data_IF_234874826404
#
_entry.id   IF_234874826404
#
_cell.length_a   1.000
_cell.length_b   1.000
_cell.length_c   1.000
_cell.angle_alpha   90.00
_cell.angle_beta   90.00
_cell.angle_gamma   90.00
#
_symmetry.space_group_name_H-M   'P 1'
#
loop_
_entity.id
_entity.type
_entity.pdbx_description
1 polymer ?
#
# COMPACT_ATOMS: atom_id res chain seq x y z
N UNK A 1 -14.96 8.69 -11.74
CA UNK A 1 -14.39 7.61 -10.41
C UNK A 1 -13.68 6.43 -11.37
N UNK A 2 -12.64 6.65 -10.26
CA UNK A 2 -11.87 4.89 -10.74
C UNK A 2 -12.03 4.04 -9.44
N UNK A 3 -11.98 2.84 -9.48
CA UNK A 3 -11.88 1.97 -8.48
C UNK A 3 -11.11 0.48 -8.85
N UNK A 4 -9.59 0.66 -8.08
CA UNK A 4 -8.84 0.07 -8.03
C UNK A 4 -9.09 -1.37 -7.53
N UNK A 5 -8.74 -2.57 -7.60
CA UNK A 5 -9.01 -3.77 -6.64
C UNK A 5 -7.98 -4.94 -7.45
N UNK A 6 -8.09 -6.03 -6.48
CA UNK A 6 -7.68 -7.70 -6.92
C UNK A 6 -8.92 -7.87 -7.49
N UNK A 7 -8.71 -8.83 -8.88
CA UNK A 7 -9.49 -9.49 -8.86
C UNK A 7 -8.99 -10.82 -8.72
N UNK A 8 -10.00 -11.52 -8.22
CA UNK A 8 -9.71 -12.65 -7.70
C UNK A 8 -10.23 -14.01 -8.40
N UNK A 9 -11.59 -13.27 -9.64
CA UNK A 9 -11.90 -14.08 -10.64
C UNK A 9 -13.08 -15.25 -10.17
N UNK A 10 -13.24 -16.44 -10.34
CA UNK A 10 -14.00 -17.00 -9.78
C UNK A 10 -13.01 -18.19 -8.79
N UNK A 11 -12.35 -17.84 -8.21
CA UNK A 11 -11.47 -18.73 -7.17
C UNK A 11 -11.80 -18.02 -5.58
N UNK A 12 -11.26 -18.88 -5.09
CA UNK A 12 -11.50 -18.54 -3.21
C UNK A 12 -10.39 -17.62 -2.68
N UNK A 13 -11.07 -16.72 -1.58
CA UNK A 13 -10.01 -15.94 -1.40
C UNK A 13 -8.98 -15.77 -1.01
N UNK A 14 -9.01 -17.43 -0.31
CA UNK A 14 -7.62 -18.42 0.00
C UNK A 14 -7.14 -18.84 -1.01
N UNK A 15 -5.84 -18.64 -2.00
CA UNK A 15 -5.44 -19.07 -2.55
C UNK A 15 -4.50 -20.18 -2.41
N UNK A 16 -4.90 -21.57 -1.79
CA UNK A 16 -3.51 -21.88 -1.04
C UNK A 16 -2.46 -22.17 -1.65
N UNK A 17 -1.74 -21.92 -1.32
CA UNK A 17 0.41 -21.74 -1.53
C UNK A 17 0.13 -23.39 -2.07
N UNK A 18 1.11 -23.40 -2.91
CA UNK A 18 1.65 -22.19 -3.73
C UNK A 18 1.21 -21.79 -4.69
N UNK A 19 0.24 -20.71 -5.11
CA UNK A 19 -0.52 -19.81 -5.82
C UNK A 19 -0.27 -19.77 -7.58
N UNK A 20 -1.45 -21.19 -7.52
CA UNK A 20 -1.65 -21.69 -8.56
C UNK A 20 -2.30 -20.41 -9.87
N UNK A 21 -2.81 -19.58 -9.70
CA UNK A 21 -3.52 -18.22 -9.97
C UNK A 21 -3.57 -16.46 -9.15
N UNK A 22 -2.51 -16.18 -9.42
CA UNK A 22 -2.17 -15.29 -9.02
C UNK A 22 -2.86 -13.87 -9.40
N UNK A 23 -3.84 -13.64 -8.30
CA UNK A 23 -4.64 -12.23 -8.26
C UNK A 23 -4.24 -10.86 -8.66
N UNK A 24 -4.89 -10.48 -10.09
CA UNK A 24 -3.97 -9.32 -10.59
C UNK A 24 -4.94 -8.35 -9.91
N UNK A 25 -4.38 -6.77 -10.55
CA UNK A 25 -5.02 -5.79 -10.59
C UNK A 25 -6.29 -5.42 -11.50
N UNK A 26 -7.50 -5.07 -11.63
CA UNK A 26 -8.29 -4.48 -12.33
C UNK A 26 -8.37 -3.07 -11.86
N UNK A 27 -8.64 -2.51 -12.96
CA UNK A 27 -9.57 -0.65 -13.17
C UNK A 27 -10.63 -1.00 -13.45
N UNK A 28 -11.92 -0.21 -13.24
CA UNK A 28 -12.98 -0.08 -13.44
C UNK A 28 -13.08 1.47 -12.93
N UNK A 29 -13.96 2.24 -14.24
CA UNK A 29 -14.21 3.47 -14.06
C UNK A 29 -15.90 3.48 -13.93
N UNK A 30 -16.69 4.79 -13.25
CA UNK A 30 -17.87 5.32 -13.17
C UNK A 30 -17.84 6.59 -13.36
N UNK A 31 -19.59 7.17 -13.28
CA UNK A 31 -19.74 8.45 -13.10
C UNK A 31 -20.07 8.39 -12.34
N UNK A 32 -20.77 7.49 -11.62
CA UNK A 32 -22.12 7.74 -10.36
C UNK A 32 -21.60 7.07 -9.27
N UNK A 33 -20.37 5.97 -9.10
CA UNK A 33 -20.05 5.06 -8.13
C UNK A 33 -20.91 3.45 -8.31
N UNK A 34 -22.35 3.54 -9.34
CA UNK A 34 -22.76 2.13 -8.94
C UNK A 34 -22.79 1.79 -10.19
N UNK A 35 -22.27 2.01 -11.79
CA UNK A 35 -22.04 1.30 -13.00
C UNK A 35 -20.92 1.42 -13.20
N UNK A 36 -20.08 0.47 -13.26
CA UNK A 36 -18.68 0.52 -13.54
C UNK A 36 -19.01 -0.44 -14.81
N UNK A 37 -17.67 0.11 -15.77
CA UNK A 37 -17.13 -0.35 -16.83
C UNK A 37 -15.66 -1.06 -16.50
N UNK A 38 -14.94 -1.81 -16.66
CA UNK A 38 -13.79 -2.48 -16.57
C UNK A 38 -13.18 -1.97 -17.82
N UNK A 39 -12.34 -1.71 -17.60
CA UNK A 39 -10.88 -0.74 -18.29
C UNK A 39 -9.53 -1.82 -18.58
N UNK A 40 -9.33 -3.26 -17.76
CA UNK A 40 -8.93 -4.32 -17.70
C UNK A 40 -7.65 -4.41 -16.74
N UNK A 41 -6.36 -4.79 -17.11
CA UNK A 41 -5.43 -4.61 -16.03
C UNK A 41 -4.99 -3.25 -16.20
N UNK A 42 -4.13 -2.81 -15.30
CA UNK A 42 -3.50 -1.53 -15.06
C UNK A 42 -1.95 -1.78 -14.82
N UNK A 43 -1.66 -3.25 -14.47
CA UNK A 43 0.06 -3.29 -14.81
C UNK A 43 0.47 -4.66 -15.84
N UNK A 44 0.09 -4.76 -16.92
CA UNK A 44 0.11 -6.06 -17.36
C UNK A 44 1.38 -6.67 -17.50
N UNK A 45 2.17 -6.04 -17.56
CA UNK A 45 3.74 -6.14 -17.75
C UNK A 45 4.79 -6.77 -16.08
N UNK A 46 4.05 -6.50 -15.53
CA UNK A 46 4.30 -6.63 -13.98
C UNK A 46 4.12 -7.96 -13.89
N UNK A 47 4.98 -9.19 -13.52
CA UNK A 47 4.23 -10.54 -13.38
C UNK A 47 4.10 -10.94 -12.05
N UNK A 48 3.78 -11.44 -11.74
CA UNK A 48 3.25 -12.61 -10.27
C UNK A 48 2.04 -11.37 -9.29
N UNK A 49 1.82 -12.31 -8.42
CA UNK A 49 0.91 -11.41 -7.73
C UNK A 49 0.45 -9.95 -7.54
N UNK A 50 -0.36 -9.29 -7.49
CA UNK A 50 -0.47 -7.73 -7.59
C UNK A 50 -1.59 -7.73 -6.24
N UNK A 51 -1.55 -7.12 -5.16
CA UNK A 51 -2.09 -6.41 -4.18
C UNK A 51 -2.29 -5.49 -3.38
N UNK A 52 -3.32 -5.08 -2.80
CA UNK A 52 -3.44 -3.71 -2.32
C UNK A 52 -3.57 -2.55 -3.17
N UNK A 53 -4.13 -2.29 -4.31
CA UNK A 53 -3.80 -1.02 -5.28
C UNK A 53 -4.10 0.51 -4.75
N UNK A 54 -3.36 1.69 -3.95
CA UNK A 54 -3.49 2.27 -3.97
C UNK A 54 -3.57 3.80 -4.55
N UNK A 55 -4.44 4.10 -5.12
CA UNK A 55 -3.72 5.16 -6.51
C UNK A 55 -4.51 6.83 -5.53
N UNK A 56 -3.49 7.77 -6.09
CA UNK A 56 -3.66 9.18 -6.05
C UNK A 56 -3.34 10.01 -7.27
N UNK A 57 -4.29 10.88 -7.39
CA UNK A 57 -3.77 12.19 -8.58
C UNK A 57 -2.93 12.93 -7.72
N UNK A 58 -1.97 13.34 -8.37
CA UNK A 58 -0.87 14.13 -8.22
C UNK A 58 -0.65 15.66 -9.50
N UNK A 59 -1.40 16.88 -8.07
CA UNK A 59 -1.88 17.61 -9.09
C UNK A 59 -0.37 18.31 -9.78
N UNK A 60 0.79 18.40 -9.21
CA UNK A 60 2.01 18.93 -9.18
C UNK A 60 2.98 18.04 -10.67
N UNK A 61 2.52 17.17 -10.23
CA UNK A 61 3.53 16.68 -11.73
C UNK A 61 2.18 16.06 -12.70
N UNK A 62 0.58 16.11 -12.64
CA UNK A 62 -0.05 15.81 -13.38
C UNK A 62 -0.08 14.27 -13.96
N UNK A 63 0.01 13.58 -12.99
CA UNK A 63 0.20 11.70 -12.79
C UNK A 63 -0.87 11.36 -11.75
N UNK A 64 -0.86 10.08 -11.96
CA UNK A 64 -1.69 9.18 -11.25
C UNK A 64 0.00 8.21 -10.85
N UNK A 65 -0.40 8.44 -9.60
CA UNK A 65 0.56 7.28 -8.71
C UNK A 65 -0.41 6.20 -8.07
N UNK A 66 0.60 5.33 -8.41
CA UNK A 66 0.21 3.84 -7.79
C UNK A 66 0.91 3.62 -6.96
N UNK A 67 0.36 3.09 -5.45
CA UNK A 67 1.30 1.93 -4.32
C UNK A 67 0.93 0.46 -4.56
N UNK A 68 1.59 -0.03 -4.71
CA UNK A 68 0.96 -1.74 -4.82
C UNK A 68 1.42 -2.73 -3.90
N UNK A 69 1.58 -3.84 -3.91
CA UNK A 69 2.18 -5.19 -3.74
C UNK A 69 2.52 -6.07 -4.63
N UNK A 70 3.70 -6.44 -4.57
CA UNK A 70 4.42 -7.35 -5.87
C UNK A 70 5.93 -8.07 -5.29
N UNK A 71 5.59 -8.67 -4.25
CA UNK A 71 7.09 -9.44 -3.14
C UNK A 71 7.20 -8.33 -2.65
N UNK A 72 6.65 -7.36 -2.33
CA UNK A 72 7.00 -6.15 -1.22
C UNK A 72 6.11 -5.30 -2.29
N UNK A 73 6.31 -3.92 -1.47
CA UNK A 73 5.53 -2.85 -1.88
C UNK A 73 6.47 -2.51 -2.91
N UNK A 74 5.72 -1.47 -4.03
CA UNK A 74 6.33 -0.87 -5.23
C UNK A 74 5.45 0.49 -5.56
N UNK A 75 5.60 1.08 -6.47
CA UNK A 75 5.37 2.38 -6.86
C UNK A 75 4.80 2.03 -8.45
N UNK A 76 4.14 3.17 -9.35
CA UNK A 76 3.80 3.14 -10.22
C UNK A 76 3.47 4.57 -11.41
N UNK A 77 3.37 4.72 -11.49
CA UNK A 77 2.53 6.06 -12.51
C UNK A 77 1.87 5.98 -13.96
N UNK A 78 0.92 7.00 -14.04
CA UNK A 78 -0.11 6.79 -15.51
C UNK A 78 -0.35 8.42 -15.29
N UNK A 79 -0.52 8.39 -16.75
CA UNK A 79 -1.39 10.02 -17.31
C UNK A 79 -2.69 9.94 -17.62
N UNK A 80 -3.38 8.38 -17.60
CA UNK A 80 -4.90 8.51 -17.86
C UNK A 80 -5.89 7.46 -16.76
N UNK A 81 -4.85 7.55 -15.82
CA UNK A 81 -5.30 6.35 -14.47
C UNK A 81 -6.12 5.05 -14.70
N UNK A 82 -5.71 4.34 -16.13
CA UNK A 82 -6.14 3.31 -16.10
C UNK A 82 -4.38 2.45 -16.87
N UNK A 83 -3.64 2.86 -17.33
CA UNK A 83 -2.50 2.41 -17.56
C UNK A 83 -1.36 2.66 -17.38
N UNK A 84 -0.51 2.05 -16.08
CA UNK A 84 0.34 2.31 -15.68
C UNK A 84 2.07 1.79 -15.63
N UNK A 85 3.11 2.22 -15.27
CA UNK A 85 4.25 2.22 -15.84
C UNK A 85 4.58 2.11 -14.49
N UNK A 86 5.63 0.92 -14.09
CA UNK A 86 6.08 0.81 -12.85
C UNK A 86 7.52 1.92 -13.06
N UNK A 87 7.37 2.66 -11.68
CA UNK A 87 8.08 4.12 -11.42
C UNK A 87 9.92 3.95 -11.61
N UNK A 88 10.26 2.62 -11.48
CA UNK A 88 11.69 2.05 -11.44
C UNK A 88 12.44 2.08 -10.21
N UNK A 89 11.94 2.86 -9.01
CA UNK A 89 12.48 3.02 -7.62
C UNK A 89 12.79 1.69 -6.92
N UNK A 90 12.18 0.44 -7.30
CA UNK A 90 12.20 -0.80 -6.41
C UNK A 90 11.42 -1.45 -5.39
N UNK A 91 11.95 -1.85 -4.76
CA UNK A 91 11.13 -2.08 -3.81
C UNK A 91 11.28 -1.21 -2.27
N UNK A 92 10.05 -0.65 -1.83
CA UNK A 92 10.12 -0.18 -0.82
C UNK A 92 10.44 -0.78 0.27
N UNK A 93 11.33 -0.16 1.37
CA UNK A 93 11.99 -0.53 2.58
C UNK A 93 11.32 0.90 3.66
N UNK A 94 10.69 0.36 4.76
CA UNK A 94 10.51 1.05 6.22
C UNK A 94 11.62 1.79 6.56
N UNK A 95 11.48 2.53 7.81
CA UNK A 95 12.39 3.00 8.34
C UNK A 95 13.07 1.68 8.99
N UNK A 96 12.30 0.60 9.19
CA UNK A 96 12.99 -0.48 9.92
C UNK A 96 13.79 -1.57 9.02
N UNK A 97 13.95 -1.37 7.79
CA UNK A 97 15.10 -1.79 7.03
C UNK A 97 14.48 -2.88 6.26
N UNK A 98 15.81 -3.29 5.45
CA UNK A 98 15.03 -4.36 4.33
C UNK A 98 14.25 -5.43 4.78
N UNK A 99 14.72 -5.82 6.27
CA UNK A 99 14.35 -7.10 6.89
C UNK A 99 13.00 -7.08 7.53
N UNK A 100 12.16 -5.81 7.39
CA UNK A 100 10.77 -6.00 8.39
C UNK A 100 9.53 -6.06 7.09
N UNK A 101 8.77 -7.14 7.68
CA UNK A 101 7.75 -7.02 6.47
C UNK A 101 7.31 -6.13 6.84
N UNK A 102 6.11 -5.69 5.86
CA UNK A 102 5.45 -4.11 6.17
C UNK A 102 3.87 -4.77 4.97
N UNK A 103 2.95 -4.17 5.36
CA UNK A 103 1.82 -5.23 4.67
C UNK A 103 0.62 -4.01 5.00
N UNK A 104 -0.39 -3.79 4.07
CA UNK A 104 -1.36 -3.21 3.96
C UNK A 104 -1.14 -1.42 3.48
N UNK A 105 -1.50 -0.86 2.87
CA UNK A 105 -1.46 0.39 2.65
C UNK A 105 -2.71 1.39 2.56
N UNK A 106 -2.84 2.41 3.50
CA UNK A 106 -3.21 3.62 3.24
C UNK A 106 -1.99 4.66 2.55
N UNK A 107 -2.70 5.62 1.45
CA UNK A 107 -2.11 6.52 0.59
C UNK A 107 -2.86 8.02 1.23
N UNK A 108 -2.43 8.89 1.58
CA UNK A 108 -2.62 9.70 1.93
C UNK A 108 -2.08 11.23 1.84
N UNK A 109 -2.55 12.17 1.12
CA UNK A 109 -1.94 13.35 0.58
C UNK A 109 -2.54 14.61 1.77
N UNK A 110 -1.93 15.32 2.05
CA UNK A 110 -2.45 16.48 3.15
C UNK A 110 -2.94 17.55 2.13
N UNK A 111 -3.73 19.04 2.79
CA UNK A 111 -3.70 19.85 1.66
C UNK A 111 -2.47 20.58 1.39
N UNK A 112 -1.60 20.44 2.41
CA UNK A 112 -0.29 21.05 1.93
C UNK A 112 0.91 20.38 0.73
N UNK A 113 0.14 19.42 0.41
CA UNK A 113 0.74 18.64 -1.00
C UNK A 113 1.62 17.52 -0.19
N UNK A 114 1.98 17.18 0.92
CA UNK A 114 2.64 16.13 1.70
C UNK A 114 1.61 14.86 2.03
N UNK A 115 2.92 13.94 1.18
CA UNK A 115 2.12 12.53 1.07
C UNK A 115 2.82 11.68 2.25
N UNK A 116 1.57 10.86 2.46
CA UNK A 116 2.00 9.98 3.37
C UNK A 116 1.65 8.29 2.90
N UNK A 117 2.33 7.45 3.23
CA UNK A 117 2.22 5.74 3.49
C UNK A 117 1.89 5.19 4.65
N UNK A 118 0.72 4.86 5.08
CA UNK A 118 0.83 4.09 6.16
C UNK A 118 0.19 2.91 5.49
N UNK A 119 1.16 1.71 6.34
CA UNK A 119 1.26 0.19 6.51
C UNK A 119 1.45 -0.27 7.79
N UNK A 120 1.41 -1.45 7.74
CA UNK A 120 1.19 -2.55 8.99
C UNK A 120 2.45 -2.53 9.01
N UNK A 121 4.02 -2.79 9.69
CA UNK A 121 5.14 -3.31 9.78
C UNK A 121 5.33 -3.94 10.77
N UNK A 122 6.42 -5.36 9.85
CA UNK A 122 6.66 -6.63 11.08
C UNK A 122 8.12 -5.93 10.88
N UNK A 123 8.18 -5.41 12.50
CA UNK A 123 9.98 -4.80 12.23
C UNK A 123 11.19 -6.13 12.77
N UNK A 124 12.33 -6.27 12.26
CA UNK A 124 13.10 -7.29 12.51
C UNK A 124 12.82 -8.39 14.21
N UNK A 125 12.32 -9.37 13.66
CA UNK A 125 12.37 -9.72 15.42
C UNK A 125 11.17 -10.24 15.77
N UNK A 126 10.01 -9.20 15.56
CA UNK A 126 8.57 -9.23 15.66
C UNK A 126 7.63 -10.52 15.40
N UNK A 127 8.57 -11.73 14.47
CA UNK A 127 7.77 -12.97 14.36
C UNK A 127 8.54 -13.59 15.32
N UNK A 128 9.03 -13.35 16.69
CA UNK A 128 9.84 -14.26 17.27
C UNK A 128 9.23 -14.60 18.59
N UNK A 129 8.23 -15.36 19.31
CA UNK A 129 7.99 -15.34 20.79
C UNK A 129 9.08 -14.29 21.87
N UNK A 130 8.32 -13.61 22.42
CA UNK A 130 9.13 -12.85 23.52
C UNK A 130 10.43 -11.55 22.90
N UNK A 131 9.50 -11.07 21.70
CA UNK A 131 10.52 -10.06 21.08
C UNK A 131 10.63 -8.92 22.23
N UNK A 132 11.66 -8.00 21.80
CA UNK A 132 11.58 -6.86 22.95
C UNK A 132 10.67 -5.49 23.00
N UNK A 133 10.09 -5.46 24.13
CA UNK A 133 9.25 -4.50 23.67
C UNK A 133 9.70 -2.76 23.27
N UNK A 134 9.08 -2.41 22.20
CA UNK A 134 9.78 -1.35 21.22
C UNK A 134 9.11 -0.21 21.79
N UNK A 135 9.64 0.81 21.90
CA UNK A 135 9.52 2.41 22.76
C UNK A 135 8.10 2.68 22.28
N UNK A 136 6.93 2.74 22.71
CA UNK A 136 5.52 2.59 22.81
C UNK A 136 5.01 1.72 22.73
N UNK A 137 5.26 0.24 22.92
CA UNK A 137 4.64 -0.97 22.54
C UNK A 137 4.85 -1.84 23.65
N UNK A 138 4.00 -2.36 24.07
CA UNK A 138 4.12 -3.48 25.27
C UNK A 138 4.47 -4.87 24.52
N UNK A 139 5.39 -5.70 25.40
CA UNK A 139 5.80 -6.58 25.27
C UNK A 139 4.69 -8.03 24.79
N UNK A 140 4.04 -7.78 23.59
CA UNK A 140 2.96 -8.86 23.23
C UNK A 140 3.72 -9.97 22.15
N UNK A 141 3.33 -10.81 22.26
CA UNK A 141 3.62 -12.07 21.30
C UNK A 141 3.49 -11.50 19.87
N UNK A 142 4.11 -11.95 18.43
CA UNK A 142 3.45 -11.95 17.24
C UNK A 142 2.33 -10.39 17.14
N UNK A 143 2.88 -9.83 16.40
CA UNK A 143 2.42 -8.70 15.57
C UNK A 143 2.44 -7.92 14.73
N UNK A 144 1.80 -6.99 13.87
CA UNK A 144 1.94 -5.59 12.91
C UNK A 144 2.07 -4.23 13.92
N UNK A 145 2.11 -3.22 14.01
CA UNK A 145 2.45 -2.24 14.21
C UNK A 145 2.14 -1.24 13.00
N UNK A 146 1.04 -0.48 13.03
CA UNK A 146 0.99 0.50 12.66
C UNK A 146 1.88 1.79 11.97
N UNK A 147 2.85 1.68 11.18
CA UNK A 147 3.39 2.99 10.89
C UNK A 147 3.10 3.88 9.36
N UNK A 148 3.34 5.26 9.86
CA UNK A 148 3.05 6.07 8.74
C UNK A 148 3.90 6.81 8.23
N UNK A 149 4.54 6.48 7.22
CA UNK A 149 6.20 7.35 6.99
C UNK A 149 5.82 8.36 5.66
N UNK A 150 6.08 9.53 5.76
CA UNK A 150 6.14 10.71 4.98
C UNK A 150 6.80 10.07 3.52
N UNK A 151 6.08 11.13 2.12
CA UNK A 151 6.66 10.21 1.10
C UNK A 151 7.64 11.44 0.41
N UNK A 152 8.45 11.21 -0.17
CA UNK A 152 9.18 12.06 -1.18
C UNK A 152 8.23 12.99 -1.82
N UNK A 153 8.64 14.12 -2.34
CA UNK A 153 7.83 15.41 -3.10
C UNK A 153 7.17 14.55 -4.52
N UNK A 154 7.56 13.70 -5.02
CA UNK A 154 7.03 13.04 -6.20
C UNK A 154 6.34 11.68 -5.67
N UNK A 155 5.78 11.32 -4.67
CA UNK A 155 5.50 10.73 -4.29
C UNK A 155 5.31 9.25 -4.27
N UNK A 156 6.62 9.14 -5.03
CA UNK A 156 7.07 7.36 -5.65
C UNK A 156 7.89 6.74 -4.20
N UNK A 157 8.52 7.37 -3.23
CA UNK A 157 9.81 6.83 -2.33
C UNK A 157 9.11 7.42 -0.95
N UNK A 158 9.62 6.20 -0.11
CA UNK A 158 9.26 7.22 1.65
C UNK A 158 10.46 7.56 1.89
N UNK A 159 10.91 8.70 2.36
CA UNK A 159 11.75 9.52 3.49
C UNK A 159 12.28 8.67 4.11
N UNK A 160 11.22 7.57 5.11
CA UNK A 160 11.79 6.95 5.89
C UNK A 160 11.46 7.39 7.16
N UNK A 161 10.85 8.91 7.24
CA UNK A 161 10.77 9.42 8.29
C UNK A 161 9.22 9.22 9.11
N UNK A 162 9.02 8.84 10.02
CA UNK A 162 8.24 8.71 11.13
C UNK A 162 6.90 9.58 11.43
N UNK A 163 5.97 9.36 11.31
CA UNK A 163 5.42 10.58 11.54
C UNK A 163 4.39 10.38 12.58
N UNK A 164 4.83 9.10 13.26
CA UNK A 164 3.82 8.58 14.48
C UNK A 164 4.44 7.97 16.04
N UNK A 165 3.55 7.89 16.81
CA UNK A 165 3.85 7.42 17.76
C UNK A 165 2.71 7.02 18.66
N UNK A 166 1.48 6.77 17.97
CA UNK A 166 0.24 7.39 18.23
C UNK A 166 -0.77 6.23 18.14
N UNK A 167 -0.41 5.06 17.41
CA UNK A 167 -1.07 4.11 18.19
C UNK A 167 -0.01 2.64 18.79
N UNK A 168 -1.34 2.85 20.02
CA UNK A 168 -0.52 1.21 20.94
C UNK A 168 -1.00 0.31 20.58
N UNK A 169 -1.96 0.01 19.42
CA UNK A 169 -2.65 -0.95 19.35
C UNK A 169 -1.36 -1.96 18.84
N UNK A 170 -1.29 -3.23 18.68
CA UNK A 170 -1.05 -4.23 17.81
C UNK A 170 -1.38 -5.31 17.34
N UNK A 171 -1.13 -5.64 16.28
CA UNK A 171 -1.98 -6.91 15.65
C UNK A 171 -2.92 -5.83 14.50
N UNK A 172 -2.52 -4.46 13.91
CA UNK A 172 -3.45 -3.90 13.23
C UNK A 172 -2.77 -3.94 11.83
N UNK A 173 -3.90 -4.46 10.61
CA UNK A 173 -3.42 -4.42 9.21
C UNK A 173 -4.35 -3.77 8.66
N UNK A 174 -3.99 -3.08 7.72
CA UNK A 174 -4.95 -2.17 6.42
C UNK A 174 -5.26 -1.52 7.10
N UNK A 175 -4.20 -0.33 7.39
CA UNK A 175 -4.84 0.75 7.81
C UNK A 175 -4.94 1.95 6.46
N UNK A 176 -6.16 2.91 6.44
CA UNK A 176 -6.73 3.99 5.85
C UNK A 176 -6.90 4.77 6.69
N UNK A 177 -6.25 6.09 5.76
CA UNK A 177 -5.93 7.60 6.40
C UNK A 177 -7.10 8.59 5.62
N UNK A 178 -7.53 9.39 6.29
CA UNK A 178 -8.64 10.83 5.63
C UNK A 178 -8.72 11.74 6.88
N UNK A 179 -9.05 13.31 6.09
CA UNK A 179 -9.09 13.98 6.66
C UNK A 179 -10.51 14.60 6.97
N UNK A 180 -11.21 14.89 8.74
CA UNK A 180 -12.00 15.83 8.57
C UNK A 180 -12.20 17.18 8.83
N UNK A 181 -12.19 17.42 8.57
CA UNK A 181 -12.70 19.52 8.68
C UNK A 181 -13.74 19.18 9.67
N UNK A 182 -13.60 19.39 11.09
CA UNK A 182 -14.68 19.70 12.20
C UNK A 182 -14.72 21.24 12.50
#
# INVERSE_FOLDING_TARGET
>A
YFLYGEAYGNQTLATPYPWHSWPRLKVYTSSDLVNWTCRGDPLPMVSGTLWIPNVIYHAATRRFIMWFGSGGWQSAVSTDGIHFTPSGHGVFYSRFGAKAGTDGTGLFVDDDGTGYVAFASNPPGFDEPAHPAWPGHAAHGYGHIVSIERLSADLLTSSRINVTGLFPDDFVESPSLWKVDT
#
